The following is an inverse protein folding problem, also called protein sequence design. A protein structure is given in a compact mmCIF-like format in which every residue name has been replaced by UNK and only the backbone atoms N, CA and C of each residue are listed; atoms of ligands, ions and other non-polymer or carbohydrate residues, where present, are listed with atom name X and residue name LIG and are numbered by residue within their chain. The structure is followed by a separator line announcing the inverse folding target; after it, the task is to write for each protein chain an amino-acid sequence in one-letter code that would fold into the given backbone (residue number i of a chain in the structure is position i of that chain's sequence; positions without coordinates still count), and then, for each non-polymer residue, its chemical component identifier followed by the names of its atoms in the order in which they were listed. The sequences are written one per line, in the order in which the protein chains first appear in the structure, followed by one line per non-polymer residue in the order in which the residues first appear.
data_IF_223827771005
#
_entry.id   IF_223827771005
#
_cell.length_a   1.000
_cell.length_b   1.000
_cell.length_c   1.000
_cell.angle_alpha   90.00
_cell.angle_beta   90.00
_cell.angle_gamma   90.00
#
_symmetry.space_group_name_H-M   'P 1'
#
loop_
_entity.id
_entity.type
_entity.pdbx_description
1 polymer ?
#
# COMPACT_ATOMS: atom_id res chain seq x y z
N UNK A 1 -7.00 21.95 1.34
CA UNK A 1 -6.10 21.49 2.30
C UNK A 1 -5.94 19.83 1.45
N UNK A 2 -7.01 18.88 0.65
CA UNK A 2 -6.77 17.80 0.24
C UNK A 2 -5.00 17.54 -1.09
N UNK A 3 -4.92 18.47 -1.33
CA UNK A 3 -3.22 18.51 -2.50
C UNK A 3 -1.97 18.01 -1.00
N UNK A 4 -2.30 19.03 0.06
CA UNK A 4 -1.17 18.72 1.32
C UNK A 4 -1.24 17.39 1.86
N UNK A 5 -2.29 16.36 1.72
CA UNK A 5 -2.33 15.37 1.85
C UNK A 5 -1.90 14.31 1.39
N UNK A 6 -2.00 14.65 0.20
CA UNK A 6 -1.38 13.41 -1.32
C UNK A 6 -0.12 13.46 -1.33
N UNK A 7 0.73 14.56 -1.13
CA UNK A 7 2.32 14.55 -1.00
C UNK A 7 2.87 14.42 0.03
N UNK A 8 2.09 14.37 1.14
CA UNK A 8 2.25 13.39 2.44
C UNK A 8 2.50 11.82 2.45
N UNK A 9 1.57 11.61 1.82
CA UNK A 9 1.72 10.18 1.14
C UNK A 9 1.77 9.51 0.31
N UNK A 10 2.29 10.44 -0.44
CA UNK A 10 3.37 10.47 -1.39
C UNK A 10 5.11 9.82 -0.64
N UNK A 11 5.48 10.96 0.02
CA UNK A 11 6.82 11.04 0.38
C UNK A 11 6.97 10.16 1.72
N UNK A 12 5.67 10.05 2.21
CA UNK A 12 6.22 8.51 2.92
C UNK A 12 5.89 6.96 2.47
N UNK A 13 5.57 6.98 1.08
CA UNK A 13 5.21 6.10 0.10
C UNK A 13 6.87 5.38 0.07
N UNK A 14 7.87 6.59 -0.67
CA UNK A 14 8.85 6.96 -1.28
C UNK A 14 9.62 6.37 0.46
N UNK A 15 9.46 6.98 1.09
CA UNK A 15 10.32 6.52 2.67
C UNK A 15 10.09 5.01 2.59
N UNK A 16 9.34 4.79 2.96
CA UNK A 16 8.58 3.11 3.12
C UNK A 16 9.42 1.98 1.70
N UNK A 17 9.12 3.10 0.63
CA UNK A 17 10.26 1.78 -0.29
C UNK A 17 11.78 1.67 0.04
N UNK A 18 12.37 2.89 0.31
CA UNK A 18 13.68 3.03 0.49
C UNK A 18 14.03 2.37 1.80
N UNK A 19 13.42 2.52 2.93
CA UNK A 19 13.66 1.47 3.86
C UNK A 19 13.37 -0.01 3.95
N UNK A 20 12.48 -0.31 3.30
CA UNK A 20 12.19 -1.96 2.45
C UNK A 20 13.52 -2.12 1.68
N UNK A 21 14.08 -1.44 1.01
CA UNK A 21 14.66 -1.93 0.10
C UNK A 21 16.35 -1.64 0.85
N UNK A 22 16.86 -0.77 1.96
CA UNK A 22 17.67 -1.07 2.64
C UNK A 22 17.69 -2.05 3.72
N UNK A 23 16.47 -2.65 4.22
CA UNK A 23 16.50 -3.76 4.89
C UNK A 23 16.87 -5.11 4.27
N UNK A 24 16.38 -5.12 2.51
CA UNK A 24 17.17 -6.44 1.71
C UNK A 24 18.85 -6.12 1.96
N UNK A 25 19.00 -4.97 1.82
CA UNK A 25 20.60 -4.93 1.30
C UNK A 25 21.16 -5.51 2.78
N UNK A 26 20.91 -4.85 3.80
CA UNK A 26 21.30 -5.19 5.09
C UNK A 26 21.19 -6.78 5.37
N UNK A 27 20.19 -7.47 5.06
CA UNK A 27 20.35 -8.92 5.06
C UNK A 27 21.48 -9.35 3.86
N UNK A 28 21.40 -9.61 2.65
CA UNK A 28 22.70 -9.62 1.95
C UNK A 28 23.92 -9.50 2.38
N UNK A 29 23.92 -8.10 2.95
CA UNK A 29 25.11 -8.49 3.84
C UNK A 29 25.57 -9.36 4.95
N UNK A 30 24.58 -9.45 5.93
CA UNK A 30 24.54 -10.57 6.53
C UNK A 30 24.41 -12.13 6.60
N UNK A 31 24.28 -12.56 5.23
CA UNK A 31 24.39 -13.52 4.43
C UNK A 31 25.67 -13.75 3.92
N UNK A 32 26.05 -12.90 3.73
CA UNK A 32 27.69 -12.57 3.36
C UNK A 32 28.94 -12.94 4.15
N UNK A 33 28.40 -12.13 4.92
CA UNK A 33 29.25 -12.44 6.58
C UNK A 33 29.32 -14.26 7.10
N UNK A 34 27.80 -14.69 7.24
CA UNK A 34 27.62 -15.81 7.48
C UNK A 34 27.95 -16.86 6.55
N UNK A 35 28.24 -16.68 5.39
CA UNK A 35 29.49 -17.03 3.94
C UNK A 35 30.70 -17.07 4.76
N UNK A 36 31.37 -15.77 4.53
CA UNK A 36 32.41 -15.54 4.79
C UNK A 36 33.12 -16.61 6.19
N UNK A 37 32.52 -16.51 7.09
CA UNK A 37 32.68 -17.05 8.63
C UNK A 37 32.88 -18.60 8.09
N UNK A 38 31.64 -19.06 7.88
CA UNK A 38 31.84 -20.75 7.18
C UNK A 38 33.24 -21.05 6.59
N UNK A 39 33.77 -20.22 5.34
CA UNK A 39 34.50 -20.76 4.78
C UNK A 39 36.06 -20.52 5.61
N UNK A 40 36.37 -19.78 6.23
CA UNK A 40 37.05 -19.30 7.50
C UNK A 40 37.98 -21.09 8.07
N UNK A 41 38.60 -20.93 8.99
CA UNK A 41 39.65 -21.92 9.95
C UNK A 41 39.12 -21.95 11.58
N UNK A 42 38.37 -21.03 11.74
CA UNK A 42 38.35 -20.18 13.21
C UNK A 42 37.15 -20.22 13.54
N UNK A 43 35.99 -20.82 13.41
CA UNK A 43 34.75 -20.48 13.74
C UNK A 43 34.32 -20.68 14.84
N UNK A 44 33.99 -19.66 15.63
CA UNK A 44 33.19 -19.56 16.61
C UNK A 44 31.45 -19.99 16.79
N UNK A 45 31.42 -21.44 17.25
CA UNK A 45 30.22 -21.89 16.90
C UNK A 45 28.99 -20.90 17.23
N UNK A 46 29.29 -19.96 18.48
CA UNK A 46 28.88 -18.71 19.15
C UNK A 46 28.56 -17.50 18.30
N UNK A 47 29.25 -17.07 17.26
CA UNK A 47 29.33 -16.02 16.07
C UNK A 47 28.61 -16.57 15.19
N UNK A 48 28.68 -18.16 14.66
CA UNK A 48 27.79 -18.20 13.78
C UNK A 48 25.96 -18.44 14.08
N UNK A 49 26.10 -18.36 15.33
CA UNK A 49 24.81 -18.94 16.14
C UNK A 49 23.37 -17.16 15.92
N UNK A 50 24.81 -16.27 16.53
CA UNK A 50 24.62 -15.03 16.48
C UNK A 50 23.91 -14.13 15.02
N UNK A 51 25.16 -14.68 14.08
CA UNK A 51 24.66 -14.34 12.71
C UNK A 51 23.18 -15.23 12.23
N UNK A 52 22.86 -16.36 12.72
CA UNK A 52 21.77 -17.04 12.26
C UNK A 52 20.73 -15.96 12.58
N UNK A 53 20.92 -15.85 14.21
CA UNK A 53 19.81 -15.14 14.86
C UNK A 53 19.37 -13.72 14.01
N UNK A 54 20.54 -13.09 13.36
CA UNK A 54 20.33 -11.74 12.80
C UNK A 54 19.98 -12.09 11.41
N UNK A 55 19.89 -13.15 10.57
CA UNK A 55 19.64 -13.53 9.33
C UNK A 55 17.76 -13.52 9.78
N UNK A 56 17.71 -14.11 10.68
CA UNK A 56 15.87 -14.35 10.69
C UNK A 56 15.41 -13.26 11.48
N UNK A 57 15.97 -12.21 12.09
CA UNK A 57 15.35 -10.95 12.34
C UNK A 57 15.12 -10.00 11.13
N UNK A 58 16.42 -10.20 10.35
CA UNK A 58 16.23 -9.39 9.07
C UNK A 58 15.07 -9.25 8.49
N UNK A 59 15.17 -11.10 8.22
CA UNK A 59 13.86 -11.46 7.44
C UNK A 59 12.34 -10.97 7.54
N UNK A 60 12.23 -11.15 9.08
CA UNK A 60 10.87 -10.53 10.04
C UNK A 60 10.92 -9.00 9.49
N UNK A 61 12.02 -8.45 9.46
CA UNK A 61 12.26 -6.55 8.74
C UNK A 61 11.80 -6.23 7.98
N UNK A 62 12.18 -7.01 6.52
CA UNK A 62 11.86 -6.94 5.77
C UNK A 62 10.62 -7.41 4.55
N UNK A 63 10.10 -8.37 5.81
CA UNK A 63 8.72 -8.89 5.79
C UNK A 63 7.87 -7.52 5.95
N UNK A 64 8.03 -7.24 7.09
CA UNK A 64 7.20 -5.49 7.99
C UNK A 64 7.48 -4.57 7.22
N UNK A 65 8.64 -4.73 6.72
CA UNK A 65 9.12 -3.17 5.63
C UNK A 65 7.87 -3.13 4.66
N UNK A 66 7.94 -4.25 3.81
CA UNK A 66 7.64 -4.75 2.42
C UNK A 66 5.41 -4.52 2.36
N UNK A 67 5.28 -5.08 3.58
CA UNK A 67 4.37 -4.76 3.43
C UNK A 67 3.61 -3.29 4.22
N UNK A 68 4.57 -2.50 4.74
CA UNK A 68 4.47 -1.24 5.42
C UNK A 68 4.19 -0.20 3.72
N UNK A 69 5.38 -0.60 2.92
CA UNK A 69 5.71 0.06 1.73
C UNK A 69 4.42 -0.47 0.72
N UNK A 70 4.00 -1.52 0.66
CA UNK A 70 2.71 -1.89 -0.26
C UNK A 70 1.09 -0.94 0.10
N UNK A 71 1.49 -0.90 1.68
CA UNK A 71 -0.24 -0.35 2.22
C UNK A 71 -0.01 1.28 2.15
N UNK A 72 1.27 1.82 2.25
CA UNK A 72 1.30 3.62 1.91
C UNK A 72 0.77 3.61 0.00
N UNK A 73 1.57 2.80 -0.44
CA UNK A 73 1.56 2.72 -2.02
C UNK A 73 -0.11 2.56 -2.51
N UNK A 74 -0.47 2.04 -1.56
CA UNK A 74 -1.92 1.47 -2.27
C UNK A 74 -3.21 2.94 -1.73
N UNK A 75 -2.35 3.52 -0.44
CA UNK A 75 -2.88 4.92 0.30
C UNK A 75 -2.85 5.97 -0.55
N UNK A 76 -1.82 5.79 -1.19
CA UNK A 76 -1.64 7.10 -2.24
C UNK A 76 -2.67 7.10 -3.33
N UNK A 77 -2.68 6.15 -3.95
CA UNK A 77 -3.74 5.62 -4.82
C UNK A 77 -5.32 6.14 -4.28
N UNK A 78 -5.28 5.42 -3.23
CA UNK A 78 -6.87 5.55 -2.49
C UNK A 78 -6.76 7.34 -2.31
N UNK A 79 -5.87 8.31 -1.85
CA UNK A 79 -6.23 9.74 -1.49
C UNK A 79 -6.57 9.98 -2.63
N UNK A 80 -5.37 10.04 -4.04
CA UNK A 80 -5.95 10.53 -5.23
C UNK A 80 -7.15 10.21 -6.05
N UNK A 81 -7.76 9.02 -5.85
CA UNK A 81 -8.68 8.79 -6.39
C UNK A 81 -10.18 9.34 -5.78
N UNK A 82 -10.27 9.26 -4.67
CA UNK A 82 -11.16 10.47 -3.68
C UNK A 82 -10.95 11.37 -4.19
N UNK A 83 -10.07 12.57 -3.85
CA UNK A 83 -9.87 13.48 -4.11
C UNK A 83 -10.06 14.10 -5.87
N UNK A 84 -9.68 12.87 -6.65
CA UNK A 84 -10.56 13.60 -8.23
C UNK A 84 -11.79 13.34 -8.71
N UNK A 85 -12.40 11.80 -7.49
CA UNK A 85 -13.53 12.07 -7.35
C UNK A 85 -14.58 13.15 -6.89
N UNK A 86 -14.12 13.94 -5.95
CA UNK A 86 -14.64 14.75 -5.48
C UNK A 86 -14.47 16.27 -6.16
N UNK A 87 -13.24 16.74 -6.91
CA UNK A 87 -13.38 17.33 -7.70
C UNK A 87 -13.97 17.36 -9.23
N UNK A 88 -14.25 16.17 -9.68
CA UNK A 88 -15.40 15.65 -10.54
C UNK A 88 -17.03 15.93 -9.90
N UNK A 89 -17.08 15.56 -8.76
CA UNK A 89 -18.53 15.71 -8.00
C UNK A 89 -18.72 16.96 -7.94
N UNK A 90 -17.80 18.04 -7.48
CA UNK A 90 -18.47 19.26 -7.44
C UNK A 90 -18.64 20.37 -8.72
N UNK A 91 -17.80 19.40 -10.34
CA UNK A 91 -17.75 20.05 -11.52
C UNK A 91 -19.13 19.54 -11.90
N UNK A 92 -19.59 17.84 -11.62
CA UNK A 92 -20.57 17.21 -12.49
C UNK A 92 -21.87 17.08 -11.56
N UNK A 93 -21.49 17.25 -10.45
CA UNK A 93 -22.35 15.78 -9.65
C UNK A 93 -24.02 16.92 -9.61
N UNK A 94 -24.31 17.64 -10.24
CA UNK A 94 -25.97 18.44 -10.13
C UNK A 94 -26.08 17.42 -11.32
N UNK A 95 -25.33 17.48 -12.56
CA UNK A 95 -25.93 15.94 -14.11
C UNK A 95 -25.71 14.96 -13.83
N UNK A 96 -24.96 14.55 -12.79
CA UNK A 96 -24.93 13.16 -12.34
C UNK A 96 -26.04 12.94 -11.45
N UNK A 97 -26.41 14.01 -10.43
CA UNK A 97 -27.66 13.67 -9.58
C UNK A 97 -28.79 13.81 -10.13
N UNK A 98 -28.60 14.67 -11.14
CA UNK A 98 -30.10 14.63 -12.46
C UNK A 98 -30.70 13.51 -13.07
N UNK A 99 -29.16 12.60 -13.39
CA UNK A 99 -29.15 11.29 -14.11
C UNK A 99 -29.81 10.20 -13.24
N UNK A 100 -29.16 10.18 -12.30
CA UNK A 100 -29.67 9.40 -11.19
C UNK A 100 -31.32 10.05 -10.69
N UNK A 101 -32.10 11.15 -10.49
CA UNK A 101 -32.82 11.14 -9.87
C UNK A 101 -33.75 10.52 -9.86
N UNK A 102 -34.39 9.35 -10.59
CA UNK A 102 -35.20 8.57 -10.34
C UNK A 102 -34.91 7.71 -9.15
N UNK A 103 -34.05 7.36 -8.56
CA UNK A 103 -33.30 7.18 -7.50
C UNK A 103 -32.95 7.85 -6.58
N UNK A 104 -32.71 8.96 -6.57
CA UNK A 104 -32.04 9.70 -5.62
C UNK A 104 -33.21 10.87 -5.48
N UNK A 105 -34.28 11.17 -5.91
CA UNK A 105 -34.84 12.46 -5.42
C UNK A 105 -35.46 12.15 -4.36
N UNK A 106 -35.11 13.55 -3.29
CA UNK A 106 -35.54 13.76 -1.83
C UNK A 106 -34.97 13.08 -0.90
N UNK A 107 -33.73 12.10 -1.64
CA UNK A 107 -32.80 11.60 -0.43
C UNK A 107 -32.71 11.70 0.62
N UNK A 108 -32.23 12.84 0.70
CA UNK A 108 -32.17 13.31 2.49
C UNK A 108 -33.27 13.19 3.40
N UNK A 109 -34.51 13.45 2.53
CA UNK A 109 -35.48 13.40 3.35
C UNK A 109 -36.33 11.81 3.60
N UNK A 110 -35.23 11.27 2.94
CA UNK A 110 -36.27 9.31 2.95
C UNK A 110 -35.60 8.80 4.23
N UNK A 111 -36.47 7.43 4.30
CA UNK A 111 -36.39 6.62 5.39
C UNK A 111 -34.30 6.04 5.28
N UNK A 112 -33.96 5.72 6.66
CA UNK A 112 -32.53 5.31 6.21
C UNK A 112 -32.60 3.38 5.26
N UNK A 113 -33.54 3.04 5.17
CA UNK A 113 -33.80 1.49 4.76
C UNK A 113 -33.70 1.92 3.26
N UNK A 114 -34.55 3.06 2.71
CA UNK A 114 -34.90 3.63 1.68
C UNK A 114 -33.84 4.51 0.72
N UNK A 115 -33.18 4.74 2.03
CA UNK A 115 -31.93 5.63 1.43
C UNK A 115 -30.25 4.50 1.19
N UNK A 116 -30.60 3.08 1.57
CA UNK A 116 -29.83 2.32 1.31
C UNK A 116 -29.56 1.72 -0.02
N UNK A 117 -31.35 1.34 0.04
CA UNK A 117 -31.84 0.82 -1.41
C UNK A 117 -31.12 2.01 -2.69
N UNK A 118 -31.79 2.82 -2.77
CA UNK A 118 -31.75 4.07 -3.71
C UNK A 118 -29.81 4.17 -3.80
N UNK A 119 -29.23 4.06 -2.57
CA UNK A 119 -27.78 3.96 -3.02
C UNK A 119 -27.11 3.23 -3.68
N UNK A 120 -28.05 1.93 -3.29
CA UNK A 120 -27.54 0.46 -3.87
C UNK A 120 -27.49 0.52 -5.46
N UNK A 121 -28.84 0.76 -5.60
CA UNK A 121 -29.42 0.83 -7.24
C UNK A 121 -28.23 1.94 -7.71
N UNK A 122 -28.29 3.44 -7.62
CA UNK A 122 -27.14 4.21 -8.21
C UNK A 122 -26.10 2.87 -8.06
N UNK A 123 -25.25 2.57 -7.45
CA UNK A 123 -24.06 2.37 -7.73
C UNK A 123 -24.02 1.25 -8.75
N UNK A 124 -25.14 0.76 -9.37
CA UNK A 124 -25.43 -0.42 -9.93
C UNK A 124 -25.50 0.01 -11.48
N UNK A 125 -26.33 1.53 -11.50
CA UNK A 125 -26.40 2.30 -12.44
C UNK A 125 -25.00 2.58 -13.33
N UNK A 126 -24.32 3.06 -12.32
CA UNK A 126 -23.04 3.84 -12.53
C UNK A 126 -22.06 3.02 -12.90
N UNK A 127 -21.97 1.81 -12.51
CA UNK A 127 -21.58 0.51 -12.61
C UNK A 127 -21.72 -0.14 -14.15
N UNK A 128 -22.97 -0.05 -14.43
CA UNK A 128 -22.87 -0.18 -16.19
C UNK A 128 -22.96 0.61 -17.23
N UNK A 129 -23.18 1.81 -16.92
CA UNK A 129 -22.72 3.12 -17.58
C UNK A 129 -20.78 3.06 -17.39
N UNK A 130 -20.29 2.91 -16.69
CA UNK A 130 -18.83 2.52 -16.47
C UNK A 130 -18.24 1.57 -17.14
N UNK A 131 -18.85 0.61 -17.42
CA UNK A 131 -18.47 -0.68 -17.94
C UNK A 131 -19.01 -0.76 -19.84
N UNK A 132 -19.74 -0.15 -20.18
CA UNK A 132 -20.21 0.56 -21.60
C UNK A 132 -19.02 1.60 -21.90
N UNK A 133 -18.68 2.20 -21.20
CA UNK A 133 -17.59 3.46 -21.64
C UNK A 133 -16.10 2.52 -21.72
N UNK A 134 -16.14 1.56 -20.64
CA UNK A 134 -14.54 1.12 -20.76
C UNK A 134 -14.79 -0.03 -22.09
N UNK A 135 -15.82 -0.38 -22.52
CA UNK A 135 -15.66 -1.22 -23.76
C UNK A 135 -15.82 -0.81 -25.25
N UNK A 136 -15.45 0.81 -24.87
CA UNK A 136 -14.96 1.64 -26.08
C UNK A 136 -13.92 1.67 -26.17
N UNK A 137 -13.08 0.49 -25.31
CA UNK A 137 -11.46 0.92 -25.19
C UNK A 137 -11.03 1.86 -25.43
N UNK A 138 -11.40 3.17 -24.79
CA UNK A 138 -10.15 4.15 -24.88
C UNK A 138 -9.21 4.22 -24.20
N UNK A 139 -8.13 4.87 -24.37
CA UNK A 139 -7.42 4.63 -23.48
C UNK A 139 -7.29 5.43 -21.85
N UNK A 140 -6.79 5.14 -20.66
CA UNK A 140 -7.00 5.59 -20.06
C UNK A 140 -5.51 6.10 -19.26
N UNK A 141 -5.59 7.03 -18.99
CA UNK A 141 -4.60 7.96 -18.23
C UNK A 141 -4.81 8.57 -17.03
N UNK A 142 -3.84 8.51 -15.85
CA UNK A 142 -3.78 9.22 -14.91
C UNK A 142 -4.41 10.93 -15.61
N UNK A 143 -5.51 11.16 -13.94
CA UNK A 143 -5.56 13.17 -14.15
C UNK A 143 -4.23 13.58 -14.17
N UNK A 144 -4.33 14.89 -14.96
CA UNK A 144 -2.95 15.88 -15.24
C UNK A 144 -2.84 16.23 -14.10
N UNK A 145 -3.08 16.32 -12.77
CA UNK A 145 -2.71 17.24 -11.64
C UNK A 145 -2.59 16.28 -10.52
N UNK A 146 -2.54 15.01 -10.92
CA UNK A 146 -1.47 13.15 -10.30
C UNK A 146 -0.91 12.66 -10.77
N UNK A 147 -0.38 12.93 -12.29
CA UNK A 147 0.06 11.88 -13.18
C UNK A 147 1.88 12.26 -12.68
N UNK A 148 2.03 13.37 -12.32
CA UNK A 148 3.65 13.10 -11.46
C UNK A 148 3.60 11.88 -10.55
N UNK A 149 2.69 12.06 -9.51
CA UNK A 149 2.83 11.04 -8.26
C UNK A 149 2.97 9.79 -8.97
N UNK A 150 1.57 9.47 -9.75
CA UNK A 150 0.92 8.10 -9.90
C UNK A 150 1.73 7.67 -10.58
N UNK A 151 2.41 8.38 -12.03
CA UNK A 151 3.80 7.52 -12.61
C UNK A 151 5.29 7.23 -12.33
N UNK A 152 5.23 8.45 -10.50
CA UNK A 152 6.42 7.76 -10.04
C UNK A 152 6.07 6.93 -8.85
N UNK A 153 5.32 6.83 -8.36
CA UNK A 153 5.14 5.25 -7.20
C UNK A 153 4.67 4.17 -8.10
N UNK A 154 4.21 4.34 -9.65
CA UNK A 154 4.22 3.04 -10.39
C UNK A 154 2.68 2.46 -10.29
N UNK A 155 2.04 1.82 -10.75
CA UNK A 155 0.66 0.99 -10.94
C UNK A 155 0.06 0.60 -9.82
N UNK A 156 1.52 -0.44 -9.69
CA UNK A 156 1.13 -1.29 -8.61
C UNK A 156 2.89 -1.54 -7.95
N UNK A 157 2.89 -1.95 -6.97
CA UNK A 157 3.76 -2.38 -5.81
C UNK A 157 4.92 -3.33 -6.90
N UNK A 158 5.61 -2.97 -6.31
CA UNK A 158 7.08 -3.84 -6.36
C UNK A 158 6.39 -5.88 -6.63
N UNK A 159 6.74 -6.31 -7.69
CA UNK A 159 6.31 -8.13 -7.12
C UNK A 159 7.18 -8.39 -6.21
N UNK A 160 8.97 -8.11 -6.08
CA UNK A 160 9.52 -8.32 -5.02
C UNK A 160 9.02 -8.05 -4.11
N UNK A 161 8.15 -7.03 -3.65
CA UNK A 161 7.40 -6.13 -1.92
C UNK A 161 6.42 -7.44 -1.76
N UNK A 162 5.77 -8.05 -2.46
CA UNK A 162 4.64 -9.18 -2.22
C UNK A 162 5.41 -10.20 -1.86
N UNK A 163 5.84 -10.67 -2.77
CA UNK A 163 7.08 -12.26 -2.07
C UNK A 163 7.38 -11.99 -0.81
N UNK A 164 8.13 -10.62 -0.60
CA UNK A 164 8.26 -10.44 0.98
C UNK A 164 7.25 -10.77 2.17
N UNK A 165 6.24 -9.77 1.54
CA UNK A 165 4.81 -9.43 2.48
C UNK A 165 4.24 -10.83 2.47
N UNK A 166 5.00 -11.67 1.80
CA UNK A 166 3.61 -13.03 1.97
C UNK A 166 3.84 -14.06 3.39
N UNK A 167 4.82 -13.81 3.86
CA UNK A 167 4.70 -14.56 5.35
C UNK A 167 3.89 -13.88 6.03
N UNK A 168 3.10 -14.45 6.95
CA UNK A 168 2.11 -14.32 7.89
C UNK A 168 2.78 -15.00 9.67
N UNK A 169 3.29 -13.22 10.05
CA UNK A 169 3.33 -12.80 11.69
C UNK A 169 2.37 -13.09 12.65
N UNK A 170 2.09 -13.75 13.82
CA UNK A 170 0.82 -13.49 14.69
C UNK A 170 1.49 -12.73 15.29
N UNK A 171 0.65 -11.69 16.29
CA UNK A 171 1.02 -10.85 17.20
C UNK A 171 1.96 -11.32 18.18
N UNK A 172 1.44 -12.63 18.99
CA UNK A 172 2.90 -12.67 19.68
C UNK A 172 4.84 -13.26 18.88
N UNK A 173 4.39 -13.54 17.66
CA UNK A 173 5.39 -13.92 17.06
C UNK A 173 6.13 -12.58 16.73
N UNK A 174 5.46 -10.87 16.72
CA UNK A 174 5.87 -9.94 16.31
C UNK A 174 6.42 -9.08 17.39
N UNK A 175 5.78 -9.80 18.60
CA UNK A 175 6.23 -9.02 19.58
C UNK A 175 8.05 -9.79 19.97
N UNK A 176 7.66 -11.09 20.13
CA UNK A 176 9.31 -12.05 20.33
C UNK A 176 10.10 -11.34 18.95
N UNK A 177 9.86 -10.98 17.66
CA UNK A 177 10.63 -10.69 16.85
C UNK A 177 11.56 -9.24 17.46
N UNK A 178 10.29 -8.32 17.68
CA UNK A 178 10.67 -7.02 18.09
C UNK A 178 11.39 -7.25 19.41
N UNK A 179 11.35 -7.81 20.27
CA UNK A 179 12.59 -7.76 21.62
C UNK A 179 14.31 -7.86 21.09
N UNK A 180 13.71 -9.53 20.37
CA UNK A 180 15.39 -10.01 19.59
C UNK A 180 15.84 -8.47 18.83
N UNK A 181 15.06 -7.77 17.85
CA UNK A 181 15.44 -6.96 17.20
C UNK A 181 16.71 -6.04 17.95
N UNK A 182 15.44 -5.53 19.31
CA UNK A 182 16.42 -4.12 20.39
C UNK A 182 17.52 -4.85 21.05
N UNK A 183 17.33 -6.68 21.49
CA UNK A 183 18.27 -7.25 21.99
C UNK A 183 19.78 -7.54 21.18
N UNK A 184 19.70 -7.79 20.01
CA UNK A 184 20.24 -7.61 19.08
C UNK A 184 21.28 -6.21 18.35
N UNK A 185 20.16 -5.07 18.57
CA UNK A 185 21.05 -3.87 18.53
C UNK A 185 21.75 -2.94 19.74
N UNK A 186 21.66 -3.94 20.86
CA UNK A 186 22.35 -3.43 21.84
C UNK A 186 23.66 -4.06 22.41
N UNK A 187 23.79 -4.98 21.54
CA UNK A 187 25.15 -5.75 21.51
C UNK A 187 26.25 -4.94 20.74
#
# INVERSE_FOLDING_TARGET
MTTLTLQKAFETCQANKSAWLQRREELTQAEQAYREQLAGSGHSGRSLQTLREIIDVKKWEINQAAGRYIRSHEEVQRISIRDRLNDFMQAHGAELAAALAPELMNYPGQHPAIQRCAMQHSLDCLREALQVWLAAGEKINYSAQNNDILTAIGFRPDAASRDDSREKFTPAQNLNYTRRRAELAAQ
#
